data_IF_628218994197
#
_entry.id   IF_628218994197
#
_cell.length_a   1.000
_cell.length_b   1.000
_cell.length_c   1.000
_cell.angle_alpha   90.00
_cell.angle_beta   90.00
_cell.angle_gamma   90.00
#
_symmetry.space_group_name_H-M   'P 1'
#
loop_
_entity.id
_entity.type
_entity.pdbx_description
1 polymer ?
#
# COMPACT_ATOMS: atom_id res chain seq x y z
N UNK A 1 -17.57 -26.43 0.60
CA UNK A 1 -16.87 -26.12 1.61
C UNK A 1 -16.36 -25.11 1.58
N UNK A 2 -16.42 -24.41 3.28
CA UNK A 2 -17.29 -23.28 3.08
C UNK A 2 -15.24 -21.87 3.33
N UNK A 3 -15.14 -21.81 2.03
CA UNK A 3 -13.76 -20.92 2.34
C UNK A 3 -13.83 -19.93 3.55
N UNK A 4 -12.86 -20.16 4.18
CA UNK A 4 -12.81 -19.34 5.39
C UNK A 4 -12.11 -17.93 5.11
N UNK A 5 -13.00 -16.96 5.22
CA UNK A 5 -12.69 -15.71 5.04
C UNK A 5 -11.47 -15.42 5.48
N UNK A 6 -10.36 -15.24 5.01
CA UNK A 6 -9.23 -14.83 6.12
C UNK A 6 -8.45 -13.54 5.57
N UNK A 7 -8.53 -12.86 6.37
CA UNK A 7 -8.08 -10.91 6.29
C UNK A 7 -6.53 -11.55 6.95
N UNK A 8 -5.64 -11.08 6.40
CA UNK A 8 -4.26 -11.15 7.16
C UNK A 8 -3.64 -10.72 8.17
N UNK A 9 -3.63 -10.81 9.03
CA UNK A 9 -3.09 -9.32 10.31
C UNK A 9 -1.94 -8.93 9.58
N UNK A 10 -1.80 -7.59 10.23
CA UNK A 10 -0.65 -6.80 10.44
C UNK A 10 0.07 -7.14 11.79
N UNK A 11 1.12 -7.94 11.81
CA UNK A 11 1.68 -8.06 12.73
C UNK A 11 3.18 -6.75 13.28
N UNK A 12 3.44 -5.92 13.74
CA UNK A 12 4.09 -5.07 13.49
C UNK A 12 6.10 -6.06 13.61
N UNK A 13 6.03 -7.29 14.54
CA UNK A 13 7.06 -7.87 14.22
C UNK A 13 7.88 -8.04 12.65
N UNK A 14 6.67 -8.42 11.88
CA UNK A 14 7.13 -8.73 10.27
C UNK A 14 7.50 -7.39 9.50
N UNK A 15 7.43 -6.25 10.27
CA UNK A 15 7.80 -4.67 9.58
C UNK A 15 9.01 -4.12 10.05
N UNK A 16 9.93 -5.15 11.19
CA UNK A 16 11.22 -4.68 11.48
C UNK A 16 12.08 -4.02 10.56
N UNK A 17 12.61 -5.12 9.60
CA UNK A 17 13.37 -4.83 8.14
C UNK A 17 12.64 -4.11 7.67
N UNK A 18 11.63 -3.74 7.43
CA UNK A 18 11.00 -2.35 6.30
C UNK A 18 11.42 -0.78 7.75
N UNK A 19 11.61 -1.26 8.70
CA UNK A 19 11.45 0.23 10.01
C UNK A 19 13.04 0.37 9.75
N UNK A 20 14.28 -0.85 9.40
CA UNK A 20 15.49 -0.15 9.38
C UNK A 20 15.79 -0.09 7.93
N UNK A 21 14.99 -0.06 6.59
CA UNK A 21 14.88 -0.40 5.35
C UNK A 21 14.20 1.98 5.22
N UNK A 22 13.36 2.02 6.28
CA UNK A 22 12.98 3.41 6.66
C UNK A 22 13.22 4.40 7.09
N UNK A 23 14.29 3.92 7.98
CA UNK A 23 15.00 4.84 8.90
C UNK A 23 16.18 5.24 7.67
N UNK A 24 16.97 4.32 6.91
CA UNK A 24 18.09 4.75 6.36
C UNK A 24 18.00 5.31 5.27
N UNK A 25 16.33 5.66 4.35
CA UNK A 25 15.84 5.94 3.46
C UNK A 25 15.23 7.62 4.14
N UNK A 26 14.81 7.59 5.19
CA UNK A 26 14.62 9.06 5.61
C UNK A 26 15.35 9.77 6.44
N UNK A 27 16.28 9.19 6.75
CA UNK A 27 17.19 9.61 8.08
C UNK A 27 16.38 9.89 9.21
N UNK A 28 15.62 9.38 9.75
CA UNK A 28 14.36 9.83 10.21
C UNK A 28 14.36 8.66 11.42
N UNK A 29 13.42 8.74 12.54
CA UNK A 29 13.19 7.64 13.52
C UNK A 29 11.80 6.90 13.09
N UNK A 30 11.82 5.83 13.07
CA UNK A 30 10.62 5.35 12.45
C UNK A 30 9.73 4.80 13.87
N UNK A 31 8.62 5.15 13.56
CA UNK A 31 7.15 4.66 14.79
C UNK A 31 6.15 3.73 14.02
N UNK A 32 5.97 2.38 14.73
CA UNK A 32 4.75 1.87 14.75
C UNK A 32 3.15 2.07 15.60
N UNK A 33 2.58 2.47 14.91
CA UNK A 33 1.46 2.71 15.66
C UNK A 33 0.27 1.86 15.15
N UNK A 34 -0.20 0.76 16.00
CA UNK A 34 -1.31 -0.19 15.29
C UNK A 34 -2.63 0.61 15.60
N UNK A 35 -3.19 0.33 14.40
CA UNK A 35 -4.36 0.76 14.27
C UNK A 35 -5.87 -0.09 15.30
N UNK A 36 -6.61 0.75 14.89
CA UNK A 36 -8.08 0.22 15.71
C UNK A 36 -8.13 -1.42 15.58
N UNK A 37 -7.80 -1.85 14.72
CA UNK A 37 -7.90 -3.69 14.26
C UNK A 37 -6.14 -3.85 14.77
N UNK A 38 -6.20 -5.24 14.32
CA UNK A 38 -5.13 -6.26 13.94
C UNK A 38 -4.83 -6.13 12.26
N UNK A 39 -5.55 -5.62 11.56
CA UNK A 39 -5.45 -5.58 10.54
C UNK A 39 -5.28 -3.99 9.59
N UNK A 40 -4.74 -3.30 11.05
CA UNK A 40 -4.90 -1.86 10.38
C UNK A 40 -2.97 -1.28 11.00
N UNK A 41 -1.79 -0.72 10.61
CA UNK A 41 -1.00 -0.73 10.75
C UNK A 41 -0.57 0.78 10.22
N UNK A 42 -0.55 1.95 10.84
CA UNK A 42 0.21 3.46 10.86
C UNK A 42 1.99 3.38 11.19
N UNK A 43 2.31 3.95 10.04
CA UNK A 43 4.11 3.95 10.07
C UNK A 43 4.15 5.33 9.80
N UNK A 44 4.96 5.64 10.53
CA UNK A 44 5.40 7.44 10.77
C UNK A 44 6.83 7.72 10.74
N UNK A 45 7.44 8.66 10.29
CA UNK A 45 8.65 8.89 11.25
C UNK A 45 8.15 10.23 11.85
N UNK A 46 9.31 10.77 13.10
CA UNK A 46 9.32 11.46 14.11
C UNK A 46 8.93 13.02 12.93
N UNK A 47 9.62 13.17 12.40
CA UNK A 47 9.74 14.24 11.09
C UNK A 47 8.76 14.08 10.47
N UNK A 48 7.79 13.40 10.51
CA UNK A 48 6.70 13.13 9.21
C UNK A 48 7.58 13.40 8.18
N UNK A 49 8.43 12.86 8.24
CA UNK A 49 9.25 12.41 6.69
C UNK A 49 8.95 10.94 5.60
N UNK A 50 8.27 10.51 6.59
CA UNK A 50 7.54 9.54 5.76
C UNK A 50 5.65 8.87 6.48
N UNK A 51 4.77 8.94 5.76
CA UNK A 51 3.85 8.38 6.35
C UNK A 51 2.93 7.45 5.80
N UNK A 52 2.53 5.89 6.28
CA UNK A 52 2.14 4.93 5.55
C UNK A 52 1.01 4.38 6.22
N UNK A 53 0.01 4.30 5.88
CA UNK A 53 -1.06 3.88 6.17
C UNK A 53 -1.36 2.55 5.84
N UNK A 54 -1.44 1.47 6.68
CA UNK A 54 -1.89 -0.10 5.41
C UNK A 54 -3.04 -0.80 6.19
N UNK A 55 -3.42 -1.45 5.91
CA UNK A 55 -5.22 -1.79 5.72
C UNK A 55 -4.99 -3.36 4.93
N UNK A 56 -5.01 -4.44 5.85
CA UNK A 56 -5.28 -5.35 5.60
C UNK A 56 -7.36 -6.34 4.75
N UNK A 57 -7.07 -5.86 3.71
CA UNK A 57 -8.56 -6.27 3.38
C UNK A 57 -9.10 -7.41 2.70
N UNK A 58 -10.15 -8.06 2.04
CA UNK A 58 -10.48 -9.23 1.87
C UNK A 58 -12.04 -8.67 0.70
N UNK A 59 -11.53 -8.56 -0.63
CA UNK A 59 -12.92 -9.02 -1.23
C UNK A 59 -12.16 -8.92 -3.06
N UNK A 60 -12.24 -10.12 -4.01
CA UNK A 60 -12.90 -11.36 -3.26
C UNK A 60 -11.48 -12.26 -2.53
N UNK A 61 -10.46 -11.61 -2.92
CA UNK A 61 -9.28 -12.59 -2.33
C UNK A 61 -8.47 -11.51 -1.46
N UNK A 62 -7.72 -11.94 -0.57
CA UNK A 62 -7.34 -11.14 0.59
C UNK A 62 -5.92 -9.83 -0.69
N UNK A 63 -5.95 -8.51 0.06
CA UNK A 63 -5.25 -7.55 -0.64
C UNK A 63 -4.67 -6.75 0.31
N UNK A 64 -3.48 -6.46 0.22
CA UNK A 64 -2.71 -4.99 1.02
C UNK A 64 -3.11 -4.16 0.30
N UNK A 65 -3.95 -3.11 1.07
CA UNK A 65 -4.00 -1.94 0.71
C UNK A 65 -3.00 -0.82 1.52
N UNK A 66 -2.43 -0.39 0.84
CA UNK A 66 -1.73 1.52 1.10
C UNK A 66 -2.84 2.10 1.13
N UNK A 67 -3.29 2.64 2.01
CA UNK A 67 -4.15 3.58 2.12
C UNK A 67 -3.79 5.31 2.19
N UNK A 68 -2.26 4.84 2.46
CA UNK A 68 -1.79 6.66 2.28
C UNK A 68 -0.19 6.51 2.34
N UNK A 69 0.09 6.75 1.17
CA UNK A 69 1.97 6.88 1.31
C UNK A 69 2.14 8.40 1.26
N UNK A 70 3.20 9.08 2.12
CA UNK A 70 3.83 10.18 2.03
C UNK A 70 5.64 10.26 2.06
N UNK A 71 6.01 10.50 1.28
CA UNK A 71 7.61 10.22 1.25
C UNK A 71 8.04 11.40 1.10
N UNK A 72 9.14 12.11 2.08
CA UNK A 72 9.66 13.33 1.88
C UNK A 72 10.45 13.28 -0.34
N UNK A 73 10.20 14.06 -0.73
CA UNK A 73 10.80 14.33 -2.11
C UNK A 73 12.10 13.90 -2.02
N UNK A 74 12.72 12.95 -2.99
CA UNK A 74 14.17 13.08 -3.49
C UNK A 74 13.97 12.21 -4.88
N UNK A 75 15.13 12.58 -5.51
CA UNK A 75 15.32 12.05 -7.05
C UNK A 75 16.27 11.01 -6.79
N UNK A 76 16.30 10.10 -5.73
CA UNK A 76 16.68 8.72 -5.61
C UNK A 76 15.79 7.38 -5.86
N UNK A 77 14.64 8.04 -5.68
CA UNK A 77 13.36 6.38 -6.14
C UNK A 77 12.84 6.11 -4.79
N UNK A 78 13.13 6.37 -3.86
CA UNK A 78 12.81 6.03 -2.37
C UNK A 78 11.58 5.60 -2.29
N UNK A 79 10.30 5.82 -3.02
CA UNK A 79 8.73 5.24 -3.16
C UNK A 79 8.89 4.25 -4.36
N UNK A 80 9.75 3.68 -5.35
CA UNK A 80 9.70 2.63 -5.64
C UNK A 80 10.46 1.57 -4.35
N UNK A 81 11.84 1.89 -3.84
CA UNK A 81 12.30 0.81 -3.15
C UNK A 81 11.28 0.48 -1.76
N UNK A 82 10.31 1.74 -1.46
CA UNK A 82 9.10 0.90 -0.68
C UNK A 82 8.25 0.12 -1.44
N UNK A 83 7.88 0.69 -2.38
CA UNK A 83 7.03 -0.38 -2.78
C UNK A 83 7.18 -1.60 -3.61
N UNK A 84 8.46 -1.90 -3.66
CA UNK A 84 9.01 -3.36 -3.78
C UNK A 84 9.30 -4.48 -2.59
N UNK A 85 9.42 -3.32 -1.57
CA UNK A 85 9.22 -3.70 -0.08
C UNK A 85 7.84 -4.60 -0.01
N UNK A 86 6.98 -3.77 -0.04
CA UNK A 86 5.57 -3.84 0.09
C UNK A 86 5.14 -5.21 -0.71
N UNK A 87 5.40 -4.75 -2.45
CA UNK A 87 5.34 -6.27 -3.52
C UNK A 87 6.01 -7.35 -2.55
N UNK A 88 7.03 -7.57 -2.18
CA UNK A 88 7.42 -8.89 -1.42
C UNK A 88 7.31 -9.48 -0.54
N UNK A 89 6.67 -8.48 0.35
CA UNK A 89 6.18 -8.51 1.58
C UNK A 89 4.84 -9.53 1.86
N UNK A 90 3.75 -9.15 0.60
CA UNK A 90 2.68 -9.34 0.19
C UNK A 90 2.39 -10.60 -0.30
N UNK A 91 3.39 -10.52 -1.26
CA UNK A 91 3.38 -12.04 -1.47
C UNK A 91 3.76 -13.01 -0.62
N UNK A 92 4.70 -13.00 0.49
CA UNK A 92 5.20 -13.94 1.43
C UNK A 92 4.28 -14.27 2.04
N UNK A 93 3.19 -12.76 2.65
CA UNK A 93 2.37 -13.15 3.68
C UNK A 93 0.67 -13.82 2.74
N UNK A 94 1.02 -13.97 1.45
CA UNK A 94 -0.10 -14.33 0.59
C UNK A 94 -1.16 -13.89 0.38
N UNK A 95 -0.74 -12.72 0.47
CA UNK A 95 -1.51 -11.05 -0.11
C UNK A 95 -1.88 -11.58 -1.58
N UNK A 96 -3.37 -11.43 -2.51
CA UNK A 96 -3.24 -11.70 -4.04
C UNK A 96 -3.35 -10.51 -4.44
N UNK A 97 -3.34 -9.09 -3.98
CA UNK A 97 -3.01 -8.02 -4.61
C UNK A 97 -2.44 -7.26 -3.50
N UNK A 98 -1.50 -6.19 -4.08
CA UNK A 98 -1.24 -4.78 -3.26
C UNK A 98 -2.12 -3.88 -4.32
N UNK A 99 -2.75 -2.80 -3.37
CA UNK A 99 -3.65 -2.03 -3.31
C UNK A 99 -3.32 -0.34 -3.45
N UNK A 100 -2.79 0.42 -4.27
CA UNK A 100 -2.52 1.72 -4.11
C UNK A 100 -3.92 2.38 -3.55
N UNK A 101 -4.92 2.86 -2.58
CA UNK A 101 -5.86 3.67 -2.85
C UNK A 101 -5.99 5.30 -3.00
N UNK A 102 -6.84 5.48 -2.70
CA UNK A 102 -7.16 7.26 -3.29
C UNK A 102 -5.56 7.51 -4.16
N UNK A 103 -5.60 7.21 -5.47
CA UNK A 103 -4.70 8.01 -6.00
C UNK A 103 -5.18 9.44 -6.58
N UNK A 104 -5.05 10.36 -5.97
CA UNK A 104 -5.43 11.86 -6.59
C UNK A 104 -4.95 12.61 -7.02
N UNK A 105 -3.11 12.47 -7.50
CA UNK A 105 -2.44 13.06 -8.19
C UNK A 105 -1.32 12.54 -9.61
N UNK A 106 -1.50 13.52 -10.65
CA UNK A 106 -0.73 13.29 -11.35
C UNK A 106 0.41 12.58 -11.42
N UNK A 107 0.74 12.51 -10.18
CA UNK A 107 2.48 11.92 -10.07
C UNK A 107 2.19 11.07 -9.50
N UNK A 108 1.11 10.89 -8.26
CA UNK A 108 0.30 9.38 -7.71
C UNK A 108 0.39 8.42 -8.82
N UNK A 109 -0.48 8.47 -9.78
CA UNK A 109 -1.03 8.35 -11.43
C UNK A 109 -0.23 7.94 -11.92
N UNK A 110 0.74 8.32 -12.31
CA UNK A 110 2.26 7.91 -13.40
C UNK A 110 2.84 7.09 -12.26
N UNK A 111 3.16 7.19 -11.04
CA UNK A 111 4.10 6.34 -10.35
C UNK A 111 3.10 4.82 -10.06
N UNK A 112 2.32 4.83 -10.04
CA UNK A 112 1.09 3.41 -9.98
C UNK A 112 1.36 3.26 -11.41
N UNK A 113 1.13 3.60 -12.79
CA UNK A 113 1.17 3.00 -13.88
C UNK A 113 2.92 2.39 -14.35
N UNK A 114 3.71 2.90 -13.41
CA UNK A 114 4.87 3.08 -13.64
C UNK A 114 5.64 1.50 -12.99
N UNK A 115 4.81 1.52 -11.70
CA UNK A 115 4.60 0.24 -11.31
C UNK A 115 3.85 -1.05 -11.98
N UNK A 116 3.39 -1.03 -12.71
CA UNK A 116 2.44 -2.26 -13.22
C UNK A 116 1.13 -2.00 -12.51
N UNK A 117 0.20 -1.39 -11.55
CA UNK A 117 -0.98 -1.04 -11.25
C UNK A 117 -1.84 -0.80 -12.45
N UNK A 118 -2.76 -1.41 -12.56
CA UNK A 118 -3.90 -1.02 -13.55
C UNK A 118 -5.04 -0.25 -12.22
N UNK A 119 -5.51 0.14 -12.67
CA UNK A 119 -6.79 0.77 -12.28
C UNK A 119 -7.93 0.44 -11.37
N UNK A 120 -7.90 -0.34 -10.21
CA UNK A 120 -9.59 -0.96 -10.17
C UNK A 120 -10.55 -0.46 -10.70
N UNK A 121 -11.28 -1.05 -11.45
CA UNK A 121 -12.88 -1.18 -11.72
C UNK A 121 -13.97 -2.07 -10.92
N UNK A 122 -14.51 -1.19 -10.72
CA UNK A 122 -16.07 -1.43 -10.16
C UNK A 122 -17.24 -1.54 -11.10
N UNK A 123 -17.95 -2.78 -10.83
CA UNK A 123 -19.02 -2.90 -11.92
C UNK A 123 -20.35 -1.26 -11.87
N UNK A 124 -19.61 -0.55 -10.57
CA UNK A 124 -20.65 0.68 -10.57
C UNK A 124 -19.66 1.98 -11.13
N UNK A 125 -18.41 2.07 -11.20
CA UNK A 125 -17.67 2.77 -11.99
C UNK A 125 -18.05 2.07 -13.43
N UNK A 126 -17.87 1.21 -13.60
CA UNK A 126 -18.00 1.01 -15.52
C UNK A 126 -19.18 1.80 -16.14
N UNK A 127 -20.63 1.88 -15.21
CA UNK A 127 -21.97 2.14 -15.62
C UNK A 127 -21.81 3.62 -14.82
N UNK A 128 -21.14 4.17 -13.93
CA UNK A 128 -21.46 5.56 -13.91
C UNK A 128 -20.12 6.43 -13.43
N UNK A 129 -19.40 5.92 -12.94
CA UNK A 129 -18.01 6.18 -13.32
C UNK A 129 -17.17 7.03 -14.81
N UNK A 130 -16.57 8.27 -14.26
CA UNK A 130 -15.69 9.13 -15.21
C UNK A 130 -14.75 7.96 -15.49
N UNK A 131 -14.92 7.72 -16.99
CA UNK A 131 -13.18 6.93 -17.59
C UNK A 131 -12.08 8.18 -18.07
N UNK A 132 -12.26 8.80 -17.12
CA UNK A 132 -10.82 9.96 -17.98
C UNK A 132 -10.67 10.19 -16.37
N UNK A 133 -11.02 9.90 -15.08
CA UNK A 133 -10.60 10.28 -13.85
C UNK A 133 -9.25 9.53 -13.64
N UNK A 134 -8.39 10.17 -12.79
CA UNK A 134 -7.30 9.42 -12.18
C UNK A 134 -7.63 9.30 -10.86
N UNK A 135 -8.52 10.08 -10.25
CA UNK A 135 -8.91 9.84 -8.60
C UNK A 135 -9.16 8.10 -8.35
N UNK A 136 -8.62 7.62 -8.42
CA UNK A 136 -9.11 5.51 -7.55
C UNK A 136 -8.33 5.39 -6.90
N UNK A 137 -8.88 4.19 -6.43
CA UNK A 137 -7.68 2.70 -6.26
C UNK A 137 -6.83 2.23 -7.80
N UNK A 138 -6.03 1.66 -7.37
CA UNK A 138 -5.34 0.95 -8.44
C UNK A 138 -4.74 -0.65 -7.67
N UNK A 139 -4.84 -1.06 -8.44
CA UNK A 139 -4.46 -2.83 -8.01
C UNK A 139 -3.51 -3.35 -9.20
N UNK A 140 -2.56 -4.11 -7.88
CA UNK A 140 -1.34 -5.00 -8.58
C UNK A 140 -2.18 -6.45 -7.98
N UNK A 141 -1.61 -7.50 -9.41
CA UNK A 141 -1.74 -8.74 -9.01
C UNK A 141 -0.49 -9.62 -8.91
N UNK A 142 -0.69 -9.77 -7.50
CA UNK A 142 0.67 -10.73 -7.08
C UNK A 142 0.76 -12.08 -7.52
N UNK A 143 1.60 -12.29 -8.60
CA UNK A 143 1.83 -13.49 -9.22
C UNK A 143 2.61 -14.61 -8.55
#
# INVERSE_FOLDING_TARGET
MKEKFTTIPLHIQDFQNFKLLLQEIVQDEIEFIEGFSKYTLHISSKESRVTINLRSEFFPKPYLAIAAISITPSNEGKGSIVLEWFKTFAKEKGFKRLVLQEVLTEESYHFALKNGFTKAVSLYEETFGDPNSIDRDYELHLT
#
